data_IF_891298237792
#
_entry.id   IF_891298237792
#
_cell.length_a   1.000
_cell.length_b   1.000
_cell.length_c   1.000
_cell.angle_alpha   90.00
_cell.angle_beta   90.00
_cell.angle_gamma   90.00
#
_symmetry.space_group_name_H-M   'P 1'
#
loop_
_entity.id
_entity.type
_entity.pdbx_description
1 polymer ?
#
# COMPACT_ATOMS: atom_id res chain seq x y z
N UNK A 1 -30.58 23.73 -64.24
CA UNK A 1 -31.45 22.63 -62.84
C UNK A 1 -31.59 21.27 -63.25
N UNK A 2 -30.99 20.78 -63.80
CA UNK A 2 -31.09 18.56 -63.25
C UNK A 2 -29.97 18.02 -63.01
N UNK A 3 -28.38 19.03 -63.07
CA UNK A 3 -27.63 18.31 -62.43
C UNK A 3 -27.57 18.19 -60.96
N UNK A 4 -27.92 18.74 -60.13
CA UNK A 4 -28.42 18.85 -58.91
C UNK A 4 -28.95 17.65 -58.50
N UNK A 5 -29.75 17.22 -59.21
CA UNK A 5 -31.02 15.89 -58.29
C UNK A 5 -30.19 14.64 -58.54
N UNK A 6 -29.33 14.82 -59.92
CA UNK A 6 -29.03 12.66 -59.95
C UNK A 6 -27.33 13.16 -59.26
N UNK A 7 -26.87 13.93 -59.19
CA UNK A 7 -25.58 14.20 -57.93
C UNK A 7 -26.49 13.62 -56.42
N UNK A 8 -27.68 14.36 -55.91
CA UNK A 8 -27.73 13.88 -54.80
C UNK A 8 -28.44 12.75 -55.11
N UNK A 9 -29.16 12.19 -55.95
CA UNK A 9 -29.50 10.78 -56.26
C UNK A 9 -28.00 9.78 -56.08
N UNK A 10 -27.38 9.92 -56.71
CA UNK A 10 -26.25 9.18 -56.75
C UNK A 10 -25.43 9.28 -55.08
N UNK A 11 -25.51 10.13 -54.98
CA UNK A 11 -24.91 10.56 -52.93
C UNK A 11 -25.89 9.64 -52.12
N UNK A 12 -26.94 9.27 -52.62
CA UNK A 12 -27.73 9.09 -52.15
C UNK A 12 -27.81 7.15 -52.11
N UNK A 13 -27.57 6.98 -53.29
CA UNK A 13 -27.33 5.74 -53.67
C UNK A 13 -25.93 5.28 -52.85
N UNK A 14 -24.90 6.01 -53.12
CA UNK A 14 -23.79 5.55 -52.29
C UNK A 14 -23.40 5.60 -51.00
N UNK A 15 -24.59 6.52 -50.45
CA UNK A 15 -24.26 6.19 -49.39
C UNK A 15 -25.28 4.91 -48.79
N UNK A 16 -25.38 3.51 -49.41
CA UNK A 16 -26.27 2.94 -48.62
C UNK A 16 -25.33 1.97 -47.85
N UNK A 17 -25.44 2.19 -46.64
CA UNK A 17 -24.76 1.04 -45.69
C UNK A 17 -24.96 -0.20 -45.83
N UNK A 18 -23.61 -1.00 -46.23
CA UNK A 18 -23.56 -2.25 -46.90
C UNK A 18 -22.91 -3.23 -45.24
N UNK A 19 -23.05 -3.98 -45.19
CA UNK A 19 -22.82 -4.83 -44.04
C UNK A 19 -22.33 -6.25 -45.06
N UNK A 20 -21.00 -6.95 -44.52
CA UNK A 20 -20.86 -7.88 -45.17
C UNK A 20 -20.12 -8.82 -44.35
N UNK A 21 -20.71 -10.08 -43.89
CA UNK A 21 -20.11 -10.60 -43.11
C UNK A 21 -18.63 -11.40 -43.38
N UNK A 22 -17.41 -11.50 -42.65
CA UNK A 22 -16.40 -12.11 -42.79
C UNK A 22 -15.64 -12.73 -41.38
N UNK A 23 -15.74 -13.86 -42.03
CA UNK A 23 -15.76 -15.48 -40.58
C UNK A 23 -16.95 -14.54 -39.26
N UNK A 24 -17.92 -14.27 -39.33
CA UNK A 24 -18.95 -14.54 -38.83
C UNK A 24 -19.26 -13.44 -38.02
N UNK A 25 -18.06 -12.64 -38.38
CA UNK A 25 -18.42 -11.03 -37.81
C UNK A 25 -18.77 -9.98 -39.51
N UNK A 26 -19.77 -9.06 -38.64
CA UNK A 26 -20.89 -8.14 -39.61
C UNK A 26 -19.60 -7.32 -39.63
N UNK A 27 -19.09 -6.99 -41.21
CA UNK A 27 -17.98 -5.38 -41.00
C UNK A 27 -18.81 -4.34 -41.83
N UNK A 28 -18.89 -3.14 -41.46
CA UNK A 28 -20.13 -2.03 -41.76
C UNK A 28 -19.19 -1.72 -43.40
N UNK A 29 -19.80 -1.11 -44.15
CA UNK A 29 -18.70 -0.51 -45.27
C UNK A 29 -19.46 0.79 -45.05
N UNK A 30 -18.82 1.58 -44.56
CA UNK A 30 -18.84 3.02 -44.14
C UNK A 30 -18.17 4.13 -45.30
N UNK A 31 -19.00 4.70 -46.31
CA UNK A 31 -18.71 5.43 -47.51
C UNK A 31 -17.69 6.57 -47.18
N UNK A 32 -16.67 7.23 -47.98
CA UNK A 32 -15.67 8.51 -47.85
C UNK A 32 -16.57 9.46 -47.26
N UNK A 33 -15.92 9.84 -46.68
CA UNK A 33 -16.90 11.33 -46.00
C UNK A 33 -18.33 10.84 -44.44
N UNK A 34 -18.44 9.53 -44.38
CA UNK A 34 -19.43 9.02 -43.47
C UNK A 34 -18.88 8.62 -42.22
N UNK A 35 -19.27 8.95 -41.06
CA UNK A 35 -18.96 8.52 -39.72
C UNK A 35 -20.02 7.58 -39.19
N UNK A 36 -19.58 6.39 -38.59
CA UNK A 36 -20.61 5.97 -37.72
C UNK A 36 -20.93 6.68 -36.02
N UNK A 37 -22.22 7.23 -36.29
CA UNK A 37 -22.50 7.19 -35.24
C UNK A 37 -23.10 6.46 -34.32
N UNK A 38 -22.92 6.53 -32.49
CA UNK A 38 -24.09 5.51 -31.86
C UNK A 38 -25.07 6.47 -31.57
N UNK A 39 -26.02 6.18 -31.48
CA UNK A 39 -26.86 6.68 -30.86
C UNK A 39 -27.78 6.39 -29.71
N UNK A 40 -26.64 5.74 -28.89
CA UNK A 40 -26.91 4.84 -27.13
C UNK A 40 -27.21 6.53 -26.66
N UNK A 41 -26.58 7.42 -26.27
CA UNK A 41 -27.29 8.47 -25.77
C UNK A 41 -28.55 9.37 -25.74
N UNK A 42 -29.34 8.98 -26.95
CA UNK A 42 -31.14 8.70 -26.66
C UNK A 42 -31.63 8.13 -26.39
N UNK A 43 -31.05 6.92 -26.19
CA UNK A 43 -31.55 5.77 -25.08
C UNK A 43 -32.01 6.30 -23.83
N UNK A 44 -33.35 5.54 -23.22
CA UNK A 44 -33.43 6.05 -21.78
C UNK A 44 -32.45 5.36 -20.95
N UNK A 45 -31.44 4.39 -21.05
CA UNK A 45 -30.49 3.89 -20.16
C UNK A 45 -29.36 3.61 -21.67
N UNK A 46 -28.21 3.06 -20.70
CA UNK A 46 -27.40 3.00 -21.49
C UNK A 46 -27.17 1.26 -21.71
N UNK A 47 -27.24 0.73 -22.96
CA UNK A 47 -27.00 -0.93 -23.65
C UNK A 47 -26.37 -1.87 -22.23
N UNK A 48 -25.41 -1.03 -21.98
CA UNK A 48 -24.54 -2.02 -20.95
C UNK A 48 -23.67 -0.95 -19.64
N UNK A 49 -23.50 -1.59 -18.61
CA UNK A 49 -22.65 -0.12 -18.13
C UNK A 49 -20.89 -0.74 -18.27
N UNK A 50 -21.00 0.40 -18.70
CA UNK A 50 -19.40 1.08 -19.13
C UNK A 50 -18.73 2.05 -18.11
N UNK A 51 -18.49 1.65 -16.74
CA UNK A 51 -17.99 1.81 -15.58
C UNK A 51 -16.61 1.61 -15.09
N UNK A 52 -15.76 2.14 -14.57
CA UNK A 52 -14.49 2.35 -13.63
C UNK A 52 -14.48 2.42 -12.36
N UNK A 53 -14.94 2.68 -11.49
CA UNK A 53 -15.01 3.27 -9.80
C UNK A 53 -13.57 2.95 -9.62
N UNK A 54 -13.12 4.08 -8.87
CA UNK A 54 -11.72 3.26 -8.16
C UNK A 54 -12.23 4.16 -6.30
N UNK A 55 -11.64 3.12 -5.75
CA UNK A 55 -12.20 3.11 -3.97
C UNK A 55 -10.43 3.00 -3.49
N UNK A 56 -10.66 4.01 -2.21
CA UNK A 56 -9.21 4.28 -1.56
C UNK A 56 -9.51 3.04 -0.37
N UNK A 57 -10.87 2.44 0.24
CA UNK A 57 -10.83 1.40 1.17
C UNK A 57 -11.56 0.12 0.51
N UNK A 58 -11.39 -1.43 1.43
CA UNK A 58 -11.96 -2.35 1.52
C UNK A 58 -13.34 -2.68 1.69
N UNK A 59 -13.81 -1.78 2.44
CA UNK A 59 -14.99 -1.78 2.54
C UNK A 59 -16.10 -1.29 1.30
N UNK A 60 -15.74 0.07 0.68
CA UNK A 60 -16.24 0.72 -0.02
C UNK A 60 -16.59 -0.24 -0.90
N UNK A 61 -15.47 -0.72 -1.79
CA UNK A 61 -14.61 -1.65 -2.36
C UNK A 61 -15.59 -3.07 -2.69
N UNK A 62 -16.03 -3.78 -1.74
CA UNK A 62 -16.24 -4.38 -1.30
C UNK A 62 -18.40 -4.46 -1.37
N UNK A 63 -18.53 -3.05 -1.01
CA UNK A 63 -20.23 -2.99 -1.02
C UNK A 63 -20.29 -3.25 -2.69
N UNK A 64 -19.84 -2.29 -3.23
CA UNK A 64 -19.38 -2.36 -4.94
C UNK A 64 -20.02 -3.25 -5.64
N UNK A 65 -18.59 -4.71 -5.22
CA UNK A 65 -18.86 -5.71 -5.48
C UNK A 65 -20.39 -6.51 -5.22
N UNK A 66 -20.40 -6.35 -3.63
CA UNK A 66 -21.76 -7.11 -3.48
C UNK A 66 -22.96 -6.63 -4.71
N UNK A 67 -22.78 -5.46 -4.16
CA UNK A 67 -24.14 -4.76 -5.69
C UNK A 67 -24.31 -5.35 -6.95
N UNK A 68 -23.12 -5.09 -7.56
CA UNK A 68 -22.39 -5.61 -9.07
C UNK A 68 -22.13 -7.03 -9.32
N UNK A 69 -21.83 -7.64 -8.33
CA UNK A 69 -21.24 -9.31 -8.78
C UNK A 69 -22.00 -10.33 -9.70
N UNK A 70 -21.65 -10.79 -10.61
CA UNK A 70 -22.38 -11.82 -10.97
C UNK A 70 -21.36 -13.13 -11.44
N UNK A 71 -22.26 -14.25 -12.22
CA UNK A 71 -21.38 -15.18 -12.30
C UNK A 71 -20.21 -14.99 -13.33
N UNK A 72 -18.88 -15.34 -13.50
CA UNK A 72 -17.81 -15.04 -14.36
C UNK A 72 -17.12 -13.79 -13.66
N UNK A 73 -17.76 -12.74 -12.53
CA UNK A 73 -16.52 -12.21 -12.07
C UNK A 73 -15.28 -12.08 -11.08
N UNK A 74 -14.26 -11.58 -11.31
CA UNK A 74 -13.22 -12.10 -10.51
C UNK A 74 -12.20 -11.00 -10.11
N UNK A 75 -11.41 -11.14 -9.36
CA UNK A 75 -10.90 -9.94 -8.91
C UNK A 75 -9.00 -10.36 -9.08
N UNK A 76 -8.23 -9.65 -10.16
CA UNK A 76 -6.90 -9.68 -10.59
C UNK A 76 -6.66 -8.85 -9.49
N UNK A 77 -5.31 -9.23 -9.00
CA UNK A 77 -3.95 -8.59 -8.18
C UNK A 77 -3.00 -8.19 -9.09
N UNK A 78 -2.44 -6.38 -8.93
CA UNK A 78 -1.27 -6.28 -9.62
C UNK A 78 -0.33 -5.92 -8.40
N UNK A 79 0.63 -6.69 -8.45
CA UNK A 79 1.29 -6.70 -6.73
C UNK A 79 2.42 -5.37 -6.84
N UNK A 80 2.63 -5.31 -8.73
CA UNK A 80 3.84 -4.13 -8.86
C UNK A 80 3.17 -2.85 -7.94
N UNK A 81 1.91 -2.77 -8.54
CA UNK A 81 0.95 -1.79 -8.62
C UNK A 81 0.16 -1.30 -7.21
N UNK A 82 0.54 -2.76 -6.11
CA UNK A 82 -0.86 -2.52 -5.08
C UNK A 82 -2.08 -2.39 -5.34
N UNK A 83 -2.41 -3.04 -6.51
CA UNK A 83 -3.69 -2.63 -7.01
C UNK A 83 -4.55 -3.81 -7.27
N UNK A 84 -5.90 -4.06 -6.82
CA UNK A 84 -6.82 -4.44 -6.88
C UNK A 84 -8.11 -4.85 -8.14
N UNK A 85 -8.37 -5.16 -9.29
CA UNK A 85 -9.25 -4.77 -10.24
C UNK A 85 -10.55 -6.01 -10.08
N UNK A 86 -11.46 -5.52 -10.19
CA UNK A 86 -12.84 -6.32 -10.22
C UNK A 86 -13.39 -6.46 -11.25
N UNK A 87 -13.48 -7.46 -12.30
CA UNK A 87 -14.15 -6.97 -13.43
C UNK A 87 -15.19 -7.90 -13.13
N UNK A 88 -16.97 -7.11 -13.41
CA UNK A 88 -18.12 -8.09 -13.45
C UNK A 88 -18.38 -8.91 -14.46
N UNK A 89 -18.15 -8.22 -15.82
CA UNK A 89 -18.52 -8.82 -17.16
C UNK A 89 -17.12 -9.80 -17.44
N UNK A 90 -16.40 -10.42 -16.90
CA UNK A 90 -15.15 -11.00 -17.58
C UNK A 90 -15.39 -12.31 -18.19
N UNK A 91 -14.97 -12.86 -19.00
CA UNK A 91 -15.21 -14.06 -19.65
C UNK A 91 -15.30 -15.30 -18.83
N UNK A 92 -16.28 -16.55 -19.05
CA UNK A 92 -16.41 -17.48 -19.06
C UNK A 92 -15.95 -18.48 -19.46
N UNK A 93 -16.52 -20.21 -18.95
CA UNK A 93 -16.59 -21.14 -19.91
C UNK A 93 -17.72 -21.28 -21.32
N UNK A 94 -18.44 -20.56 -20.87
CA UNK A 94 -19.72 -20.24 -21.21
C UNK A 94 -19.85 -19.37 -22.99
N UNK A 95 -18.90 -18.71 -22.66
CA UNK A 95 -18.65 -17.53 -23.73
C UNK A 95 -17.67 -15.96 -23.48
N UNK A 96 -17.22 -15.33 -24.21
CA UNK A 96 -16.51 -13.98 -24.40
C UNK A 96 -17.95 -13.23 -23.46
N UNK A 97 -16.99 -12.13 -22.86
CA UNK A 97 -17.70 -11.04 -22.54
C UNK A 97 -16.80 -9.58 -22.85
N UNK A 98 -17.37 -8.61 -22.70
CA UNK A 98 -16.64 -7.26 -22.52
C UNK A 98 -15.45 -6.69 -21.93
N UNK A 99 -16.01 -7.40 -20.54
CA UNK A 99 -14.76 -6.47 -19.31
C UNK A 99 -15.22 -4.60 -19.02
N UNK A 100 -16.07 -4.31 -19.83
CA UNK A 100 -16.49 -3.32 -19.57
C UNK A 100 -16.68 -2.54 -18.18
N UNK A 101 -16.90 -3.39 -17.68
CA UNK A 101 -17.82 -3.13 -16.20
C UNK A 101 -16.70 -3.68 -15.04
N UNK A 102 -15.90 -2.29 -14.60
CA UNK A 102 -14.90 -3.06 -13.23
C UNK A 102 -14.81 -1.97 -12.50
N UNK A 103 -13.98 -2.45 -11.06
CA UNK A 103 -13.93 -1.85 -10.46
C UNK A 103 -12.63 -1.95 -9.75
N UNK A 104 -11.98 -0.69 -9.00
CA UNK A 104 -10.72 -1.19 -8.52
C UNK A 104 -10.57 -0.47 -7.37
N UNK A 105 -9.35 -1.02 -6.72
CA UNK A 105 -9.00 -0.60 -5.66
C UNK A 105 -7.37 -0.61 -5.35
N UNK A 106 -6.85 0.67 -5.39
CA UNK A 106 -5.23 0.74 -4.83
C UNK A 106 -4.61 1.22 -3.52
N UNK A 107 -3.55 0.38 -2.97
CA UNK A 107 -3.23 0.82 -2.08
C UNK A 107 -2.19 1.54 -1.62
N UNK A 108 -1.86 2.70 -0.73
CA UNK A 108 -0.81 3.53 -0.72
C UNK A 108 0.07 3.24 0.57
N UNK A 109 1.39 3.27 0.87
CA UNK A 109 2.14 3.45 1.75
C UNK A 109 1.19 4.48 2.92
N UNK A 110 1.58 4.02 4.33
CA UNK A 110 0.80 4.99 4.90
C UNK A 110 2.30 5.78 5.53
N UNK A 111 1.52 7.33 5.94
CA UNK A 111 2.66 8.30 6.51
C UNK A 111 3.30 7.66 7.73
N UNK A 112 2.61 6.85 8.19
CA UNK A 112 3.44 6.32 9.70
C UNK A 112 4.45 5.45 9.55
N UNK A 113 4.46 4.72 8.31
CA UNK A 113 5.16 3.12 7.48
C UNK A 113 6.39 4.48 7.11
N UNK A 114 6.07 5.34 6.21
CA UNK A 114 7.17 5.66 5.27
C UNK A 114 7.83 6.78 6.47
N UNK A 115 7.42 7.42 7.70
CA UNK A 115 8.28 7.74 8.57
C UNK A 115 9.25 7.08 9.11
N UNK A 116 8.53 5.69 9.62
CA UNK A 116 9.23 5.10 10.49
C UNK A 116 10.24 4.47 9.99
N UNK A 117 10.33 4.07 8.85
CA UNK A 117 11.11 3.38 7.80
C UNK A 117 12.62 3.88 7.35
N UNK A 118 12.16 5.63 7.45
CA UNK A 118 13.21 6.57 7.23
C UNK A 118 14.00 6.68 8.15
N UNK A 119 13.98 5.94 9.34
CA UNK A 119 14.95 5.70 10.28
C UNK A 119 15.48 4.53 10.48
N UNK A 120 15.16 3.65 9.59
CA UNK A 120 16.38 2.47 9.24
C UNK A 120 17.78 3.06 9.11
N UNK A 121 18.86 2.03 9.83
CA UNK A 121 20.11 2.80 9.75
C UNK A 121 20.71 3.93 9.87
N UNK A 122 19.80 5.25 10.26
CA UNK A 122 20.03 6.20 10.17
C UNK A 122 20.97 6.47 12.04
N UNK A 123 21.90 6.89 12.06
CA UNK A 123 22.90 7.56 13.07
C UNK A 123 21.92 8.24 13.85
N UNK A 124 21.29 8.17 15.13
CA UNK A 124 20.21 9.02 16.09
C UNK A 124 21.52 9.65 17.26
N UNK A 125 21.01 10.84 17.61
CA UNK A 125 21.56 11.39 18.73
C UNK A 125 20.67 10.88 19.79
N UNK A 126 20.80 10.35 21.18
CA UNK A 126 20.20 9.96 22.35
C UNK A 126 19.30 11.04 22.80
N UNK A 127 18.78 11.98 21.99
CA UNK A 127 17.68 12.42 22.78
C UNK A 127 16.56 12.45 21.32
N UNK A 128 17.62 12.40 20.05
CA UNK A 128 16.51 12.69 18.90
C UNK A 128 16.15 10.78 18.92
N UNK A 129 17.23 9.71 19.66
CA UNK A 129 16.71 8.31 19.71
C UNK A 129 15.26 7.88 20.93
N UNK A 130 15.60 8.94 22.22
CA UNK A 130 14.25 8.86 22.65
C UNK A 130 13.66 9.73 22.47
N UNK A 131 13.57 10.61 21.34
CA UNK A 131 12.10 11.27 20.75
C UNK A 131 11.29 10.37 19.55
N UNK A 132 11.96 9.58 18.99
CA UNK A 132 11.60 8.91 18.16
C UNK A 132 10.77 7.86 19.16
N UNK A 133 11.18 7.34 20.52
CA UNK A 133 10.47 5.91 21.29
C UNK A 133 9.47 6.73 21.56
N UNK A 134 9.55 7.53 22.15
CA UNK A 134 8.21 8.53 23.02
C UNK A 134 7.05 8.86 21.94
N UNK A 135 7.76 9.54 20.01
CA UNK A 135 6.58 9.32 19.51
C UNK A 135 6.14 8.10 18.98
N UNK A 136 6.49 7.23 19.40
CA UNK A 136 6.15 5.43 18.92
C UNK A 136 5.21 4.36 20.19
N UNK A 137 5.10 5.15 20.95
CA UNK A 137 5.42 4.35 22.41
C UNK A 137 4.13 3.68 22.33
N UNK A 138 3.01 4.26 21.67
CA UNK A 138 1.42 3.34 21.71
C UNK A 138 1.61 2.43 20.67
N UNK A 139 2.46 1.98 19.84
CA UNK A 139 2.56 1.35 19.12
C UNK A 139 3.58 -0.03 19.41
N UNK A 140 4.24 0.05 20.40
CA UNK A 140 5.19 -0.87 21.06
C UNK A 140 4.06 -2.13 21.63
N UNK A 141 4.46 -3.27 21.34
CA UNK A 141 3.60 -4.81 21.92
C UNK A 141 3.88 -4.09 22.94
N UNK A 142 2.83 -4.74 24.40
CA UNK A 142 3.31 -4.90 25.44
C UNK A 142 4.00 -5.62 26.08
N UNK A 143 3.83 -7.22 25.32
CA UNK A 143 4.32 -8.38 25.45
C UNK A 143 6.09 -8.29 25.29
N UNK A 144 6.54 -7.07 24.97
CA UNK A 144 7.80 -7.07 24.73
C UNK A 144 8.92 -5.88 25.86
N UNK A 145 8.15 -5.29 26.14
CA UNK A 145 8.42 -3.94 27.37
C UNK A 145 7.28 -3.13 27.36
N UNK A 146 7.20 -2.58 28.66
CA UNK A 146 5.98 -1.86 29.30
C UNK A 146 6.22 -0.30 28.48
N UNK A 147 4.96 -0.01 27.99
CA UNK A 147 5.35 1.60 27.48
C UNK A 147 5.52 2.30 28.78
N UNK A 148 5.72 2.24 30.14
CA UNK A 148 6.36 2.64 31.56
C UNK A 148 7.77 2.62 31.28
N UNK A 149 8.14 1.19 31.28
CA UNK A 149 9.49 1.42 30.53
C UNK A 149 10.38 1.77 29.23
N UNK A 150 9.73 1.93 28.83
CA UNK A 150 10.57 2.22 27.27
C UNK A 150 10.46 3.95 27.41
N UNK A 151 9.20 4.55 28.13
CA UNK A 151 9.38 5.93 28.59
C UNK A 151 10.79 6.21 29.51
N UNK A 152 10.61 5.22 30.70
CA UNK A 152 11.60 5.82 31.69
C UNK A 152 13.00 5.71 30.79
N UNK A 153 13.34 4.51 29.94
CA UNK A 153 14.51 4.10 29.26
C UNK A 153 14.61 5.42 28.34
N UNK A 154 14.14 5.85 27.71
CA UNK A 154 13.86 6.61 27.04
C UNK A 154 14.05 8.29 27.31
N UNK A 155 13.92 8.69 28.56
CA UNK A 155 14.02 9.97 29.07
C UNK A 155 15.19 9.81 30.13
N UNK A 156 16.11 8.66 30.22
CA UNK A 156 17.34 8.36 30.79
C UNK A 156 18.14 8.64 29.83
N UNK A 157 17.82 8.48 28.65
CA UNK A 157 18.75 9.00 27.39
C UNK A 157 18.88 10.38 27.13
N UNK A 158 17.90 11.05 27.45
CA UNK A 158 17.77 12.50 27.37
C UNK A 158 18.85 12.83 28.58
N UNK A 159 18.25 12.75 29.73
CA UNK A 159 19.30 13.45 30.55
C UNK A 159 20.50 13.30 31.02
N UNK A 160 21.26 11.70 30.63
CA UNK A 160 22.43 11.43 30.60
C UNK A 160 23.53 12.16 30.15
N UNK A 161 23.19 12.97 29.19
CA UNK A 161 24.46 13.27 28.00
C UNK A 161 25.17 14.39 27.75
N UNK A 162 25.41 14.98 28.98
CA UNK A 162 25.78 16.66 28.81
C UNK A 162 27.53 15.85 29.94
N UNK A 163 27.42 14.91 29.94
CA UNK A 163 29.30 14.29 30.37
C UNK A 163 29.95 13.39 28.91
N UNK A 164 31.17 12.57 29.11
CA UNK A 164 31.62 11.65 28.86
C UNK A 164 31.15 10.66 28.98
N UNK A 165 30.60 9.66 27.77
CA UNK A 165 30.23 8.16 28.44
C UNK A 165 31.27 7.22 28.15
N UNK A 166 31.64 6.67 29.29
CA UNK A 166 32.60 5.47 29.77
C UNK A 166 30.94 4.04 29.38
N UNK A 167 30.85 2.87 28.59
CA UNK A 167 30.31 2.13 28.53
C UNK A 167 30.90 1.05 28.48
N UNK A 168 30.65 -0.03 29.90
CA UNK A 168 30.90 -1.32 29.91
C UNK A 168 29.33 -1.70 29.41
N UNK A 169 29.88 -2.96 28.70
CA UNK A 169 29.11 -3.43 28.40
C UNK A 169 28.70 -4.95 29.31
N UNK A 170 27.49 -5.25 29.72
CA UNK A 170 27.33 -6.61 30.33
C UNK A 170 25.59 -6.83 29.39
N UNK A 171 26.06 -8.66 28.69
CA UNK A 171 24.97 -9.16 28.40
C UNK A 171 24.18 -9.97 29.24
N UNK A 172 22.88 -10.16 29.60
CA UNK A 172 22.32 -10.76 30.36
C UNK A 172 20.79 -10.99 29.32
N UNK A 173 20.55 -11.96 29.37
CA UNK A 173 18.74 -12.73 28.47
C UNK A 173 18.71 -11.87 27.64
N UNK A 174 19.69 -11.25 26.92
CA UNK A 174 18.75 -10.41 25.68
C UNK A 174 18.57 -9.13 25.88
N UNK A 175 19.42 -8.78 27.12
CA UNK A 175 19.13 -7.18 27.49
C UNK A 175 20.88 -6.67 27.31
N UNK A 176 20.98 -5.68 26.97
CA UNK A 176 22.09 -5.59 27.00
C UNK A 176 21.88 -4.44 28.30
N UNK A 177 22.69 -4.14 29.30
CA UNK A 177 22.82 -3.28 30.18
C UNK A 177 24.13 -2.30 29.66
N UNK A 178 23.72 -0.84 29.88
CA UNK A 178 24.32 0.69 29.13
C UNK A 178 24.81 0.84 31.03
N UNK A 179 26.10 0.72 31.44
CA UNK A 179 26.81 1.58 32.48
C UNK A 179 27.30 3.18 31.91
N UNK A 180 26.27 4.07 31.94
CA UNK A 180 26.32 5.06 32.38
C UNK A 180 27.24 6.20 33.13
N UNK A 181 28.52 6.27 33.02
CA UNK A 181 29.39 6.92 34.12
C UNK A 181 29.27 8.09 33.38
N UNK A 182 28.82 9.26 34.69
CA UNK A 182 28.74 10.91 34.33
C UNK A 182 30.26 11.51 34.89
N UNK A 183 31.32 11.85 34.64
CA UNK A 183 32.56 11.98 35.17
C UNK A 183 32.49 13.81 35.33
N UNK A 184 31.31 13.59 35.25
CA UNK A 184 31.18 15.44 36.27
C UNK A 184 31.49 15.34 37.73
N UNK A 185 32.85 15.39 37.97
CA UNK A 185 33.37 16.01 39.21
C UNK A 185 33.01 16.69 39.49
N UNK A 186 31.64 16.60 40.21
CA UNK A 186 30.77 17.73 40.96
C UNK A 186 31.56 17.88 42.53
N UNK A 187 32.18 18.16 43.37
CA UNK A 187 32.59 17.71 45.08
C UNK A 187 32.68 16.46 45.40
N UNK A 188 33.46 15.42 45.08
CA UNK A 188 34.11 14.53 46.11
C UNK A 188 33.09 13.21 46.59
N UNK A 189 31.90 12.99 45.79
CA UNK A 189 31.24 11.93 45.42
C UNK A 189 31.17 11.52 44.28
N UNK A 190 32.03 10.03 43.94
CA UNK A 190 31.70 9.40 43.40
C UNK A 190 30.20 9.25 42.50
N UNK A 191 29.71 9.83 41.32
CA UNK A 191 28.27 9.27 41.32
C UNK A 191 28.14 7.94 40.37
N UNK A 192 27.57 7.23 41.10
CA UNK A 192 27.32 5.54 40.69
C UNK A 192 26.43 6.17 39.27
N UNK A 193 27.03 4.96 38.62
CA UNK A 193 26.84 5.26 37.43
C UNK A 193 25.70 4.78 37.49
N UNK A 194 24.46 5.31 36.75
CA UNK A 194 23.11 4.82 36.42
C UNK A 194 22.59 3.73 35.11
N UNK A 195 23.06 2.13 36.09
CA UNK A 195 22.01 1.37 34.77
C UNK A 195 21.19 1.59 34.04
N UNK A 196 20.99 1.54 33.00
CA UNK A 196 19.89 1.58 31.91
C UNK A 196 19.74 0.35 30.83
N UNK A 197 18.85 -0.56 31.12
CA UNK A 197 18.44 -1.90 30.46
C UNK A 197 18.17 -1.91 28.59
N UNK A 198 18.43 -1.89 27.76
CA UNK A 198 18.38 -2.11 26.38
C UNK A 198 17.94 -2.79 25.66
N UNK A 199 16.66 -3.21 25.24
CA UNK A 199 16.44 -4.54 24.62
C UNK A 199 16.81 -4.23 23.23
N UNK A 200 17.55 -5.82 23.10
CA UNK A 200 17.94 -5.20 21.77
C UNK A 200 16.67 -5.93 20.56
N UNK A 201 15.45 -5.74 20.90
CA UNK A 201 14.67 -6.15 19.59
C UNK A 201 13.53 -5.34 20.49
N UNK A 202 12.77 -5.08 19.55
CA UNK A 202 11.21 -4.30 19.81
C UNK A 202 10.07 -4.70 18.62
N UNK A 203 9.13 -4.99 19.13
CA UNK A 203 7.45 -4.89 18.04
C UNK A 203 7.26 -3.94 17.91
N UNK A 204 6.65 -3.38 17.18
CA UNK A 204 6.04 -2.13 17.18
C UNK A 204 5.14 -2.92 15.72
N UNK A 205 3.24 -2.31 16.14
CA UNK A 205 2.52 -2.53 15.53
C UNK A 205 2.24 -1.68 14.33
N UNK A 206 2.39 -1.36 13.30
CA UNK A 206 2.62 -0.37 12.26
C UNK A 206 1.53 -0.38 11.29
N UNK A 207 0.73 0.72 10.56
CA UNK A 207 0.15 0.38 9.54
C UNK A 207 1.23 0.37 8.52
N UNK A 208 1.46 -0.51 7.35
CA UNK A 208 2.14 -0.64 6.47
C UNK A 208 1.06 0.29 4.96
N UNK A 209 -0.06 -0.25 5.04
CA UNK A 209 -0.98 0.70 4.44
C UNK A 209 -1.99 1.42 4.82
N UNK A 210 -2.88 2.55 4.08
CA UNK A 210 -3.12 3.69 4.60
C UNK A 210 -4.44 2.33 4.43
N UNK A 211 -5.53 2.94 5.79
CA UNK A 211 -6.55 2.32 5.73
C UNK A 211 -7.07 1.05 6.37
N UNK A 212 -5.45 0.45 6.24
CA UNK A 212 -5.60 -0.95 6.38
C UNK A 212 -5.10 -1.00 8.27
N UNK A 213 -5.28 -2.46 8.72
CA UNK A 213 -4.72 -2.99 9.90
C UNK A 213 -3.39 -2.71 10.62
N UNK A 214 -2.91 -2.97 11.89
CA UNK A 214 -1.48 -3.09 11.65
C UNK A 214 -0.92 -4.02 11.65
N UNK A 215 0.16 -3.85 11.18
CA UNK A 215 1.64 -5.18 11.22
C UNK A 215 2.44 -5.02 12.22
N UNK A 216 2.40 -6.59 13.10
CA UNK A 216 3.42 -6.73 13.74
C UNK A 216 5.45 -6.68 13.32
N UNK A 217 5.95 -5.48 13.67
CA UNK A 217 7.36 -5.23 12.54
C UNK A 217 7.97 -5.26 14.05
N UNK A 218 9.10 -6.43 13.76
CA UNK A 218 10.10 -6.42 14.48
C UNK A 218 11.16 -5.46 14.36
N UNK A 219 12.03 -4.74 14.95
CA UNK A 219 13.22 -4.17 14.71
C UNK A 219 14.52 -4.21 16.20
N UNK A 220 14.95 -4.11 14.95
CA UNK A 220 16.87 -4.39 16.55
C UNK A 220 17.13 -2.93 16.77
N UNK A 221 17.10 -2.68 17.84
CA UNK A 221 17.68 -1.35 18.86
C UNK A 221 19.41 -1.60 18.94
N UNK A 222 20.52 -0.94 18.20
CA UNK A 222 21.60 -1.26 18.20
C UNK A 222 22.43 0.67 18.41
N UNK A 223 23.33 0.36 19.04
CA UNK A 223 24.16 1.91 19.56
C UNK A 223 25.84 1.44 19.30
N UNK A 224 26.48 2.51 19.23
CA UNK A 224 28.07 2.53 18.63
C UNK A 224 28.20 3.88 19.62
N UNK A 225 29.17 3.81 20.10
CA UNK A 225 30.25 4.94 20.11
C UNK A 225 30.78 5.31 18.63
N UNK A 226 30.98 6.71 18.56
CA UNK A 226 31.44 7.35 17.50
C UNK A 226 31.86 8.57 17.79
N UNK A 227 33.21 8.89 17.65
CA UNK A 227 33.87 10.38 17.96
C UNK A 227 33.81 10.49 19.77
N UNK A 228 34.10 9.65 20.46
CA UNK A 228 33.26 10.12 21.81
C UNK A 228 31.98 10.14 22.08
N UNK A 229 31.34 9.89 21.64
CA UNK A 229 29.98 10.09 21.42
C UNK A 229 28.91 8.76 21.16
N UNK A 230 27.65 8.45 22.16
CA UNK A 230 26.86 7.76 22.19
C UNK A 230 25.87 8.11 20.81
N UNK A 231 25.56 6.77 19.37
CA UNK A 231 24.46 6.48 18.80
C UNK A 231 23.88 5.88 18.45
N UNK A 232 22.55 5.97 18.25
CA UNK A 232 21.62 4.83 18.20
C UNK A 232 21.08 4.54 16.67
N UNK A 233 20.54 3.15 16.60
CA UNK A 233 20.09 2.54 15.56
C UNK A 233 19.45 2.01 15.27
N UNK A 234 18.12 2.00 14.63
CA UNK A 234 16.90 1.13 14.47
C UNK A 234 17.90 0.30 13.15
N UNK A 235 17.46 -1.11 13.01
CA UNK A 235 17.41 -1.44 12.26
C UNK A 235 16.06 -2.87 11.97
N UNK A 236 15.57 -2.28 10.76
CA UNK A 236 14.38 -2.90 10.19
C UNK A 236 14.90 -3.48 9.16
N UNK A 237 14.61 -5.58 9.65
CA UNK A 237 15.13 -6.72 9.08
C UNK A 237 14.24 -6.38 7.69
N UNK A 238 14.55 -6.64 6.37
CA UNK A 238 14.35 -6.83 5.02
C UNK A 238 12.40 -5.84 5.25
N UNK A 239 12.52 -4.91 4.69
CA UNK A 239 11.42 -4.03 4.10
C UNK A 239 10.75 -4.47 3.62
N UNK A 240 11.12 -5.22 2.27
CA UNK A 240 10.36 -5.43 1.19
C UNK A 240 9.90 -6.74 1.32
N UNK A 241 10.45 -7.69 1.97
CA UNK A 241 9.42 -8.87 2.94
C UNK A 241 8.37 -8.15 3.70
N UNK A 242 8.24 -7.35 4.54
CA UNK A 242 7.38 -7.11 5.23
C UNK A 242 6.41 -6.09 4.79
N UNK A 243 6.54 -5.20 3.72
CA UNK A 243 5.65 -5.12 2.69
C UNK A 243 4.87 -5.75 1.84
N UNK A 244 5.26 -7.67 1.65
CA UNK A 244 4.90 -8.19 0.75
C UNK A 244 4.03 -8.84 1.69
N UNK A 245 4.73 -9.12 3.01
CA UNK A 245 3.39 -10.24 3.44
C UNK A 245 2.63 -8.99 4.33
N UNK A 246 2.40 -7.79 4.04
CA UNK A 246 1.49 -7.00 4.69
C UNK A 246 0.16 -6.97 3.74
N UNK A 247 0.82 -6.90 2.27
CA UNK A 247 -0.09 -7.16 1.23
C UNK A 247 -0.59 -8.42 0.83
N UNK A 248 -0.31 -9.15 1.00
CA UNK A 248 -0.44 -10.85 0.99
C UNK A 248 -1.68 -10.88 2.17
N UNK A 249 -1.58 -10.38 3.23
CA UNK A 249 -2.90 -9.96 4.45
C UNK A 249 -4.44 -9.41 3.65
N UNK A 250 -3.74 -8.41 3.26
CA UNK A 250 -4.94 -8.09 2.40
C UNK A 250 -5.63 -8.52 1.51
N UNK A 251 -4.69 -8.92 0.29
CA UNK A 251 -4.84 -10.08 -0.36
C UNK A 251 -6.45 -10.97 -0.15
N UNK A 252 -5.82 -11.84 1.35
CA UNK A 252 -6.44 -12.86 1.99
C UNK A 252 -7.79 -12.32 2.37
N UNK A 253 -7.52 -10.78 3.35
CA UNK A 253 -8.68 -10.08 3.36
C UNK A 253 -10.01 -9.79 2.19
N UNK A 254 -8.96 -9.48 1.31
CA UNK A 254 -10.55 -9.12 -0.06
C UNK A 254 -10.90 -10.57 -0.51
N UNK A 255 -9.99 -11.40 -0.45
CA UNK A 255 -10.72 -12.84 -1.02
C UNK A 255 -11.66 -13.66 0.23
N UNK A 256 -11.28 -13.20 1.29
CA UNK A 256 -12.36 -13.95 2.32
C UNK A 256 -13.65 -13.49 2.01
N UNK A 257 -13.59 -12.03 2.18
CA UNK A 257 -14.85 -10.88 2.54
C UNK A 257 -15.76 -10.95 0.85
N UNK A 258 -14.82 -10.68 0.15
CA UNK A 258 -15.80 -11.11 -1.49
C UNK A 258 -16.36 -12.33 -2.03
N UNK A 259 -15.44 -13.21 -1.32
CA UNK A 259 -15.79 -14.92 -2.37
C UNK A 259 -15.46 -14.69 -3.64
N UNK A 260 -14.95 -13.80 -4.24
CA UNK A 260 -14.79 -14.01 -5.95
C UNK A 260 -13.39 -14.98 -5.53
N UNK A 261 -13.06 -15.43 -6.97
CA UNK A 261 -11.80 -16.18 -7.92
C UNK A 261 -10.88 -15.06 -7.70
N UNK A 262 -9.55 -14.86 -7.25
CA UNK A 262 -8.67 -14.00 -6.82
C UNK A 262 -7.36 -14.65 -8.06
N UNK A 263 -7.12 -13.45 -8.40
CA UNK A 263 -6.08 -14.22 -9.44
C UNK A 263 -4.60 -13.00 -9.25
N UNK A 264 -3.47 -13.43 -8.91
CA UNK A 264 -2.25 -12.45 -9.05
C UNK A 264 -2.19 -12.29 -10.71
N UNK A 265 -1.98 -11.03 -11.11
CA UNK A 265 -1.79 -10.63 -12.90
C UNK A 265 -2.56 -9.17 -12.77
N UNK A 266 -2.09 -8.49 -13.34
CA UNK A 266 -2.27 -7.23 -14.01
C UNK A 266 -3.81 -7.40 -15.14
N UNK A 267 -4.80 -6.73 -15.10
CA UNK A 267 -5.90 -6.31 -15.84
C UNK A 267 -5.39 -5.73 -16.77
N UNK A 268 -5.50 -6.20 -17.97
CA UNK A 268 -5.48 -4.41 -18.96
C UNK A 268 -7.13 -4.36 -19.08
N UNK A 269 -7.64 -3.68 -18.93
CA UNK A 269 -9.12 -3.28 -19.62
C UNK A 269 -9.32 -3.27 -21.21
N UNK A 270 -10.12 -3.66 -22.13
CA UNK A 270 -10.70 -3.75 -23.36
C UNK A 270 -10.15 -2.56 -23.89
N UNK A 271 -9.34 -2.94 -25.24
CA UNK A 271 -8.59 -2.05 -25.71
C UNK A 271 -9.39 -1.74 -26.85
N UNK A 272 -10.48 -0.91 -26.75
CA UNK A 272 -11.28 -0.48 -27.67
C UNK A 272 -10.65 1.15 -28.44
N UNK A 273 -10.14 0.65 -29.62
CA UNK A 273 -9.64 1.18 -30.69
C UNK A 273 -11.07 1.60 -31.86
#
# INVERSE_FOLDING_TARGET
MTTDFKDAFQLGQSAVIKTVNCNGIDHVLIPPNCELKSMEHLMPAPVRIKCHPKFGDIASFKSYIEEFQVEGSRIFVDEDKLRFVTVFDFHTKEGPAWGDHSASMQLEQSHEWLRFKSYDGKALKPADFAELLEDNLQYVNADDLSGGDLLTMAQSFKIQLKGEVNIDETLHAGLKTLLIKDDSVVSGQRSNGKEVSFPEKLTFALRIYKNQERFPISVFLRYRKADSKLVFFIKIPDTDDIEEQAFDRVIEKVKSETGLPTLKGAFAGPSHK
#
